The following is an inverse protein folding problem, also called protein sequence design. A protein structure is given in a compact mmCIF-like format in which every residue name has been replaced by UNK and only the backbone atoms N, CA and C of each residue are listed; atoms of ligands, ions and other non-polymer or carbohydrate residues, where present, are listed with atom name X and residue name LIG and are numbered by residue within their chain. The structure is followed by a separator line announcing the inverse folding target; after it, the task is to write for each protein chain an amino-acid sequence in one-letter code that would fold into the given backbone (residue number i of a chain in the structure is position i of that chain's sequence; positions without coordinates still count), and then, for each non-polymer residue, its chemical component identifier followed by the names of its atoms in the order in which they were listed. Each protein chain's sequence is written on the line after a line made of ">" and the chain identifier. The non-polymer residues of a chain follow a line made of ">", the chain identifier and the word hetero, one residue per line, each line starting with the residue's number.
data_IF_848618179633
#
_entry.id   IF_848618179633
#
_cell.length_a   1.000
_cell.length_b   1.000
_cell.length_c   1.000
_cell.angle_alpha   90.00
_cell.angle_beta   90.00
_cell.angle_gamma   90.00
#
_symmetry.space_group_name_H-M   'P 1'
#
loop_
_entity.id
_entity.type
_entity.pdbx_description
1 polymer ?
#
# COMPACT_ATOMS: atom_id res chain seq x y z
N UNK A 1 14.37 15.46 -8.38
CA UNK A 1 14.64 14.17 -9.08
C UNK A 1 13.89 12.73 -9.06
N UNK A 2 13.29 12.71 -7.98
CA UNK A 2 11.76 11.90 -7.77
C UNK A 2 11.12 11.96 -8.96
N UNK A 3 10.65 13.19 -8.99
CA UNK A 3 9.60 13.79 -9.95
C UNK A 3 9.83 12.85 -11.22
N UNK A 4 10.73 12.57 -11.89
CA UNK A 4 11.00 11.86 -12.89
C UNK A 4 10.59 10.29 -12.56
N UNK A 5 11.27 9.58 -11.55
CA UNK A 5 11.03 8.15 -11.53
C UNK A 5 9.56 7.82 -11.36
N UNK A 6 9.22 8.69 -10.60
CA UNK A 6 7.95 8.92 -9.53
C UNK A 6 6.99 9.07 -10.64
N UNK A 7 6.80 9.82 -12.13
CA UNK A 7 5.65 10.06 -13.19
C UNK A 7 5.93 9.06 -13.70
N UNK A 8 7.24 8.26 -13.78
CA UNK A 8 7.15 6.88 -15.27
C UNK A 8 6.69 5.87 -14.13
N UNK A 9 6.92 5.76 -12.98
CA UNK A 9 6.40 4.41 -12.10
C UNK A 9 4.51 5.10 -12.10
N UNK A 10 4.32 6.01 -12.08
CA UNK A 10 3.34 6.23 -12.09
C UNK A 10 2.36 6.19 -13.03
N UNK A 11 2.85 6.34 -14.39
CA UNK A 11 2.50 6.32 -15.31
C UNK A 11 2.19 4.59 -15.49
N UNK A 12 3.09 3.76 -15.48
CA UNK A 12 3.41 1.94 -15.40
C UNK A 12 1.96 1.29 -14.26
N UNK A 13 1.96 1.95 -13.52
CA UNK A 13 0.85 1.49 -12.55
C UNK A 13 -0.39 1.97 -13.35
N UNK A 14 -0.72 3.16 -13.78
CA UNK A 14 -1.95 3.40 -14.98
C UNK A 14 -2.27 2.23 -15.56
N UNK A 15 -1.04 2.08 -16.62
CA UNK A 15 -1.02 1.16 -17.64
C UNK A 15 -1.56 -0.11 -17.08
N UNK A 16 -1.07 -0.74 -15.86
CA UNK A 16 -0.90 -2.16 -15.22
C UNK A 16 -2.60 -1.90 -15.02
N UNK A 17 -3.25 -0.82 -14.59
CA UNK A 17 -4.69 -1.01 -13.95
C UNK A 17 -5.51 -1.28 -15.19
N UNK A 18 -4.78 -0.63 -16.49
CA UNK A 18 -5.77 -0.72 -17.81
C UNK A 18 -5.60 -2.26 -18.33
N UNK A 19 -4.52 -2.83 -18.10
CA UNK A 19 -4.32 -4.10 -18.54
C UNK A 19 -5.00 -5.27 -17.85
N UNK A 20 -4.78 -5.04 -16.33
CA UNK A 20 -5.61 -6.08 -15.12
C UNK A 20 -7.10 -5.61 -15.48
N UNK A 21 -7.55 -4.41 -15.85
CA UNK A 21 -9.32 -4.31 -15.91
C UNK A 21 -9.51 -4.81 -17.58
N UNK A 22 -8.85 -5.50 -18.52
CA UNK A 22 -8.60 -5.84 -19.71
C UNK A 22 -9.59 -4.24 -20.32
N UNK A 23 -8.90 -2.93 -20.13
CA UNK A 23 -9.66 -1.91 -20.44
C UNK A 23 -11.59 -1.61 -20.48
N UNK A 24 -11.79 -2.46 -19.58
CA UNK A 24 -13.19 -2.57 -19.38
C UNK A 24 -13.81 -1.25 -17.76
N UNK A 25 -12.93 -1.42 -17.39
CA UNK A 25 -13.23 -0.97 -15.89
C UNK A 25 -12.12 -0.25 -15.26
N UNK A 26 -11.92 0.92 -15.68
CA UNK A 26 -11.08 1.92 -15.02
C UNK A 26 -10.99 3.70 -15.14
N UNK A 27 -10.34 4.22 -14.05
CA UNK A 27 -10.77 5.75 -13.60
C UNK A 27 -9.50 6.91 -14.22
N UNK A 28 -8.42 6.39 -14.34
CA UNK A 28 -7.06 7.21 -14.76
C UNK A 28 -7.23 7.00 -16.11
N UNK A 29 -6.29 8.16 -16.92
CA UNK A 29 -6.03 8.00 -18.34
C UNK A 29 -4.53 8.28 -17.85
N UNK A 30 -3.03 7.97 -18.73
CA UNK A 30 -2.25 8.71 -19.30
C UNK A 30 -2.47 9.40 -20.36
N UNK A 31 -2.03 10.88 -20.08
CA UNK A 31 -2.08 12.01 -20.97
C UNK A 31 -0.51 11.58 -21.33
N UNK A 32 -0.18 11.13 -22.49
CA UNK A 32 1.58 11.12 -23.10
C UNK A 32 1.92 12.36 -23.68
N UNK A 33 1.10 13.22 -24.25
CA UNK A 33 1.61 14.70 -24.48
C UNK A 33 1.90 15.69 -23.46
N UNK A 34 1.41 15.19 -22.65
CA UNK A 34 0.98 16.54 -21.12
C UNK A 34 2.49 15.48 -20.17
N UNK A 35 2.35 14.47 -20.22
CA UNK A 35 3.17 13.57 -19.37
C UNK A 35 2.28 13.54 -17.59
N UNK A 36 1.41 13.29 -17.56
CA UNK A 36 0.43 13.76 -16.58
C UNK A 36 -0.45 12.40 -16.51
N UNK A 37 -1.13 12.07 -15.89
CA UNK A 37 -2.44 11.13 -15.10
C UNK A 37 -3.67 12.33 -15.06
N UNK A 38 -4.71 11.91 -15.99
CA UNK A 38 -5.99 12.43 -15.78
C UNK A 38 -6.93 11.72 -15.59
N UNK A 39 -7.79 12.12 -14.84
CA UNK A 39 -9.13 11.65 -14.60
C UNK A 39 -9.88 11.13 -15.56
N UNK A 40 -10.36 10.30 -15.89
CA UNK A 40 -11.30 9.63 -17.18
C UNK A 40 -12.54 10.88 -16.68
N UNK A 41 -13.32 10.81 -17.87
CA UNK A 41 -14.50 11.90 -17.91
C UNK A 41 -15.81 11.28 -17.06
N UNK A 42 -16.34 11.78 -16.37
CA UNK A 42 -17.58 10.97 -15.24
C UNK A 42 -18.34 10.52 -15.92
N UNK A 43 -18.90 10.77 -17.24
CA UNK A 43 -20.04 10.53 -18.23
C UNK A 43 -19.32 9.56 -19.25
N UNK A 44 -18.14 8.81 -19.22
CA UNK A 44 -17.84 8.13 -19.84
C UNK A 44 -17.97 6.15 -19.28
N UNK A 45 -18.34 5.74 -20.45
CA UNK A 45 -18.43 3.96 -20.26
C UNK A 45 -17.89 3.47 -19.18
N UNK A 46 -16.44 3.85 -19.45
CA UNK A 46 -14.97 3.19 -18.53
C UNK A 46 -15.19 3.19 -17.10
N UNK A 47 -15.65 4.67 -16.77
CA UNK A 47 -15.61 5.26 -15.62
C UNK A 47 -17.03 4.65 -14.86
N UNK A 48 -18.14 4.77 -15.26
CA UNK A 48 -19.20 4.32 -15.26
C UNK A 48 -19.19 2.53 -14.78
N UNK A 49 -18.32 1.68 -15.75
CA UNK A 49 -18.06 0.74 -15.64
C UNK A 49 -17.25 0.38 -14.51
N UNK A 50 -15.96 1.38 -14.11
CA UNK A 50 -15.95 0.77 -12.93
C UNK A 50 -16.36 1.39 -11.56
N UNK A 51 -17.18 2.33 -11.60
CA UNK A 51 -17.79 2.71 -10.22
C UNK A 51 -19.43 1.27 -10.15
N UNK A 52 -19.61 0.47 -11.23
CA UNK A 52 -20.76 -0.50 -11.45
C UNK A 52 -19.88 -2.02 -11.20
N UNK A 53 -18.92 -1.58 -11.33
CA UNK A 53 -17.55 -2.88 -10.45
C UNK A 53 -17.18 -2.84 -8.77
N UNK A 54 -17.22 -1.65 -8.70
CA UNK A 54 -16.87 -1.30 -7.12
C UNK A 54 -18.34 -1.90 -6.45
N UNK A 55 -19.26 -1.35 -6.79
CA UNK A 55 -20.56 -1.94 -6.48
C UNK A 55 -21.00 -3.59 -6.33
N UNK A 56 -20.45 -4.01 -7.69
CA UNK A 56 -20.21 -5.37 -7.71
C UNK A 56 -19.47 -6.18 -7.21
N UNK A 57 -17.97 -5.65 -6.54
CA UNK A 57 -17.19 -6.15 -5.59
C UNK A 57 -18.10 -5.84 -4.29
N UNK A 58 -18.40 -5.47 -4.00
CA UNK A 58 -19.62 -5.15 -2.74
C UNK A 58 -20.80 -5.95 -2.27
N UNK A 59 -21.06 -6.10 -3.33
CA UNK A 59 -22.93 -6.50 -2.95
C UNK A 59 -22.70 -8.39 -3.52
N UNK A 60 -21.53 -8.19 -4.27
CA UNK A 60 -21.79 -9.94 -5.04
C UNK A 60 -20.24 -10.45 -4.74
N UNK A 61 -19.23 -10.00 -4.69
CA UNK A 61 -18.29 -10.80 -4.74
C UNK A 61 -17.83 -10.98 -3.04
N UNK A 62 -17.53 -9.87 -2.26
CA UNK A 62 -17.47 -9.56 -0.83
C UNK A 62 -18.45 -10.78 0.24
N UNK A 63 -19.80 -10.82 -0.45
CA UNK A 63 -20.54 -11.84 0.22
C UNK A 63 -20.11 -12.68 0.45
N UNK A 64 -20.10 -13.31 -0.97
CA UNK A 64 -19.34 -14.80 -1.81
C UNK A 64 -18.58 -15.21 -0.73
N UNK A 65 -17.30 -14.17 -0.49
CA UNK A 65 -16.35 -14.61 0.13
C UNK A 65 -16.39 -15.34 1.71
N UNK A 66 -17.37 -14.05 2.42
CA UNK A 66 -17.96 -14.66 3.37
C UNK A 66 -18.62 -15.87 3.64
N UNK A 67 -19.90 -15.91 2.57
CA UNK A 67 -20.63 -17.13 2.97
C UNK A 67 -19.99 -18.45 2.75
N UNK A 68 -18.69 -18.04 1.60
CA UNK A 68 -18.04 -19.31 1.48
C UNK A 68 -17.09 -19.63 2.98
N UNK A 69 -16.00 -18.59 3.25
CA UNK A 69 -15.99 -18.37 4.19
C UNK A 69 -16.41 -19.15 5.81
N UNK A 70 -17.96 -18.99 6.00
CA UNK A 70 -19.03 -19.58 6.89
C UNK A 70 -19.31 -21.10 6.52
N UNK A 71 -19.28 -21.39 5.07
CA UNK A 71 -19.36 -23.06 4.68
C UNK A 71 -18.23 -23.59 4.82
N UNK A 72 -17.13 -23.15 5.00
CA UNK A 72 -15.91 -23.52 5.18
C UNK A 72 -15.44 -24.06 7.06
N UNK A 73 -16.32 -23.12 7.64
CA UNK A 73 -16.17 -23.33 8.91
C UNK A 73 -16.69 -24.08 9.73
N UNK A 74 -18.20 -24.41 9.29
CA UNK A 74 -19.87 -25.46 9.17
C UNK A 74 -19.09 -26.58 8.74
N UNK A 75 -18.49 -26.50 8.00
CA UNK A 75 -18.03 -28.12 6.97
C UNK A 75 -17.56 -29.16 7.87
N UNK A 76 -18.13 -30.39 7.76
CA UNK A 76 -17.50 -31.40 8.51
C UNK A 76 -16.03 -31.83 8.66
N UNK A 77 -15.43 -31.93 9.91
CA UNK A 77 -13.79 -32.57 10.00
C UNK A 77 -13.72 -33.62 8.85
N UNK A 78 -12.56 -32.90 8.33
CA UNK A 78 -11.96 -33.53 6.92
C UNK A 78 -12.43 -33.42 5.65
N UNK A 79 -13.28 -32.82 5.58
CA UNK A 79 -13.84 -32.72 4.28
C UNK A 79 -13.44 -31.66 3.78
N UNK A 80 -12.76 -30.21 3.83
CA UNK A 80 -12.19 -29.30 3.74
C UNK A 80 -10.42 -29.51 3.65
N UNK A 81 -9.70 -28.96 2.45
CA UNK A 81 -8.56 -28.73 2.51
C UNK A 81 -8.07 -27.79 2.80
N UNK A 82 -6.89 -28.32 3.88
CA UNK A 82 -6.18 -26.57 4.44
C UNK A 82 -5.82 -25.46 3.15
N UNK A 83 -5.48 -25.82 2.05
CA UNK A 83 -5.41 -25.42 1.08
C UNK A 83 -6.64 -24.38 0.43
N UNK A 84 -7.64 -24.87 0.45
CA UNK A 84 -8.90 -24.07 -0.01
C UNK A 84 -9.83 -23.07 1.58
N UNK A 85 -9.14 -23.65 2.81
CA UNK A 85 -9.76 -23.23 3.93
C UNK A 85 -8.55 -21.34 3.94
N UNK A 86 -7.51 -21.83 3.95
CA UNK A 86 -6.07 -20.70 3.65
C UNK A 86 -6.86 -19.62 2.73
N UNK A 87 -6.74 -20.44 1.18
CA UNK A 87 -6.90 -19.40 -0.03
C UNK A 87 -8.57 -18.68 0.30
N UNK A 88 -9.04 -19.01 0.77
CA UNK A 88 -10.57 -18.10 1.46
C UNK A 88 -10.41 -17.09 2.16
N UNK A 89 -9.36 -17.75 3.48
CA UNK A 89 -9.12 -16.72 4.34
C UNK A 89 -8.22 -15.22 3.81
N UNK A 90 -7.44 -15.69 3.10
CA UNK A 90 -6.21 -14.37 2.28
C UNK A 90 -6.95 -13.66 1.45
N UNK A 91 -8.05 -14.66 0.37
CA UNK A 91 -8.77 -14.04 -0.55
C UNK A 91 -9.71 -12.58 0.26
N UNK A 92 -10.50 -13.33 1.00
CA UNK A 92 -11.55 -12.32 2.36
C UNK A 92 -10.98 -11.37 2.55
N UNK A 93 -9.48 -11.14 3.16
CA UNK A 93 -8.39 -10.31 3.40
C UNK A 93 -7.84 -9.29 2.24
N UNK A 94 -7.73 -10.05 1.29
CA UNK A 94 -7.19 -9.12 0.09
C UNK A 94 -9.04 -8.38 -0.14
N UNK A 95 -10.01 -8.85 -0.41
CA UNK A 95 -11.13 -8.42 -0.47
C UNK A 95 -11.34 -6.86 0.50
N UNK A 96 -11.47 -6.92 1.66
CA UNK A 96 -11.20 -5.94 2.97
C UNK A 96 -10.46 -4.99 3.04
N UNK A 97 -9.11 -5.25 2.49
CA UNK A 97 -8.13 -4.31 2.12
C UNK A 97 -8.31 -3.51 0.99
N UNK A 98 -8.61 -3.86 -0.28
CA UNK A 98 -8.79 -3.55 -1.57
C UNK A 98 -10.11 -2.38 -1.90
N UNK A 99 -10.97 -3.61 -0.96
CA UNK A 99 -12.68 -2.88 -1.43
C UNK A 99 -12.79 -0.57 -1.16
N UNK A 100 -11.88 -0.67 -0.17
CA UNK A 100 -12.17 1.08 0.57
C UNK A 100 -11.18 1.82 -0.46
N UNK A 101 -10.39 1.22 -1.36
CA UNK A 101 -9.30 1.82 -2.04
C UNK A 101 -10.37 2.23 -3.90
N UNK A 102 -11.01 0.97 -4.20
CA UNK A 102 -12.42 0.91 -4.98
C UNK A 102 -13.55 1.84 -4.77
N UNK A 103 -14.19 2.15 -3.80
CA UNK A 103 -15.10 3.08 -3.33
C UNK A 103 -14.49 4.07 -2.72
N UNK A 104 -13.35 4.36 -2.60
CA UNK A 104 -12.60 6.26 -2.99
C UNK A 104 -12.18 6.65 -4.27
N UNK A 105 -12.24 5.67 -5.21
CA UNK A 105 -11.83 5.73 -6.62
C UNK A 105 -13.42 6.06 -7.52
N UNK A 106 -14.14 5.61 -6.81
CA UNK A 106 -16.03 5.37 -7.34
C UNK A 106 -16.30 6.73 -7.02
N UNK A 107 -15.86 8.05 -6.39
CA UNK A 107 -15.90 8.99 -6.11
C UNK A 107 -15.46 10.49 -7.15
N UNK A 108 -16.13 10.79 -8.04
CA UNK A 108 -15.26 11.60 -8.86
C UNK A 108 -14.33 12.55 -7.87
N UNK A 109 -14.97 13.16 -6.79
CA UNK A 109 -14.28 14.60 -6.17
C UNK A 109 -12.92 13.65 -5.51
N UNK A 110 -12.98 12.46 -4.65
CA UNK A 110 -11.94 12.23 -4.67
C UNK A 110 -10.80 11.51 -5.73
N UNK A 111 -11.39 10.87 -6.84
CA UNK A 111 -10.58 10.86 -7.98
C UNK A 111 -9.70 12.27 -8.48
N UNK A 112 -10.19 13.74 -8.55
CA UNK A 112 -9.76 14.70 -8.38
C UNK A 112 -8.84 14.84 -7.72
N UNK A 113 -9.33 15.46 -6.39
CA UNK A 113 -8.43 15.01 -5.05
C UNK A 113 -7.21 14.86 -5.45
N UNK A 114 -7.08 13.46 -5.58
CA UNK A 114 -6.21 12.68 -5.97
C UNK A 114 -4.82 12.59 -7.14
N UNK A 115 -5.45 12.90 -8.00
CA UNK A 115 -5.08 13.44 -9.39
C UNK A 115 -4.09 14.43 -9.21
N UNK A 116 -4.67 15.56 -8.59
CA UNK A 116 -4.40 17.07 -8.34
C UNK A 116 -3.19 17.01 -7.29
N UNK A 117 -2.91 16.25 -5.61
CA UNK A 117 -2.23 15.80 -5.18
C UNK A 117 -1.33 15.46 -5.29
N UNK A 118 -0.97 14.31 -6.41
CA UNK A 118 -0.12 13.71 -6.99
C UNK A 118 0.12 14.45 -7.77
N UNK A 119 0.11 14.95 -8.68
CA UNK A 119 1.03 16.30 -9.37
C UNK A 119 1.36 17.58 -8.51
N UNK A 120 0.97 17.98 -7.38
CA UNK A 120 1.21 19.00 -6.60
C UNK A 120 2.54 18.64 -5.69
N UNK A 121 2.84 17.26 -5.70
CA UNK A 121 3.88 16.43 -4.91
C UNK A 121 4.96 16.38 -5.83
N UNK A 122 4.48 16.13 -7.51
CA UNK A 122 5.84 15.76 -8.24
C UNK A 122 5.98 17.35 -8.59
N UNK A 123 5.58 18.24 -9.01
CA UNK A 123 5.55 19.70 -9.08
C UNK A 123 6.41 20.19 -8.15
N UNK A 124 6.08 20.30 -7.11
CA UNK A 124 6.93 20.01 -5.81
C UNK A 124 8.39 20.09 -5.70
N UNK A 125 8.93 18.24 -6.33
CA UNK A 125 10.19 17.99 -5.94
C UNK A 125 10.58 18.61 -7.64
N UNK A 126 9.91 19.08 -8.29
CA UNK A 126 10.54 19.22 -9.76
C UNK A 126 10.81 21.01 -9.24
N UNK A 127 10.50 21.88 -8.67
CA UNK A 127 10.39 23.08 -7.96
C UNK A 127 12.03 22.75 -7.65
N UNK A 128 11.93 21.96 -6.49
CA UNK A 128 12.88 22.57 -5.73
C UNK A 128 13.87 21.89 -6.69
N UNK A 129 14.07 20.89 -7.11
CA UNK A 129 15.21 20.59 -8.71
C UNK A 129 15.53 21.27 -9.09
N UNK A 130 14.49 22.62 -9.45
CA UNK A 130 14.94 23.90 -10.51
C UNK A 130 15.46 24.98 -9.64
N UNK A 131 15.41 24.96 -8.39
CA UNK A 131 15.64 25.74 -7.73
C UNK A 131 16.74 26.26 -6.88
N UNK A 132 17.37 24.86 -6.52
CA UNK A 132 18.20 24.34 -5.54
C UNK A 132 19.75 24.13 -6.51
N UNK A 133 19.45 22.97 -7.41
CA UNK A 133 20.90 22.46 -8.24
C UNK A 133 20.78 23.47 -10.08
N UNK A 134 21.14 24.58 -9.76
CA UNK A 134 21.17 25.23 -11.18
C UNK A 134 22.01 24.08 -12.16
N UNK A 135 21.70 24.04 -13.32
CA UNK A 135 21.84 22.57 -14.19
C UNK A 135 23.62 22.45 -14.36
N UNK A 136 24.18 23.17 -13.83
CA UNK A 136 25.53 22.83 -14.05
C UNK A 136 26.54 22.18 -13.23
N UNK A 137 26.00 21.39 -12.38
CA UNK A 137 26.15 20.73 -11.18
C UNK A 137 26.12 18.73 -11.84
N UNK A 138 26.90 18.70 -12.71
CA UNK A 138 26.86 17.07 -13.05
C UNK A 138 27.22 15.67 -11.75
N UNK A 139 26.49 14.82 -11.95
CA UNK A 139 25.94 14.14 -10.95
C UNK A 139 26.55 12.53 -10.54
N UNK A 140 27.80 12.47 -10.71
CA UNK A 140 28.26 11.24 -10.24
C UNK A 140 28.66 10.77 -8.74
N UNK A 141 28.46 11.15 -8.16
CA UNK A 141 28.31 11.11 -6.46
C UNK A 141 26.78 10.88 -5.45
N UNK A 142 26.05 10.94 -6.71
CA UNK A 142 24.77 11.69 -6.13
C UNK A 142 23.87 10.20 -6.49
N UNK A 143 24.19 9.61 -7.47
CA UNK A 143 23.94 8.21 -7.64
C UNK A 143 23.34 6.97 -6.79
N UNK A 144 24.07 6.72 -6.42
CA UNK A 144 24.02 5.91 -5.11
C UNK A 144 23.04 5.55 -4.18
N UNK A 145 22.41 6.11 -3.48
CA UNK A 145 21.58 6.12 -2.70
C UNK A 145 19.82 6.27 -3.66
N UNK A 146 19.74 7.06 -4.79
CA UNK A 146 18.51 6.84 -5.62
C UNK A 146 18.52 5.86 -6.28
N UNK A 147 19.90 4.94 -6.94
CA UNK A 147 19.77 3.91 -7.12
C UNK A 147 18.86 2.30 -6.45
N UNK A 148 19.85 2.93 -5.35
CA UNK A 148 18.68 1.69 -4.07
C UNK A 148 17.44 1.66 -4.02
N UNK A 149 16.77 3.22 -3.74
CA UNK A 149 15.57 3.06 -3.55
C UNK A 149 15.16 3.12 -4.98
N UNK A 150 16.06 3.81 -6.23
CA UNK A 150 14.84 2.71 -7.36
C UNK A 150 14.77 1.60 -7.83
N UNK A 151 16.34 0.77 -7.36
CA UNK A 151 15.63 -0.39 -7.66
C UNK A 151 15.08 -1.12 -6.96
N UNK A 152 14.36 -0.64 -5.77
CA UNK A 152 13.59 -1.63 -4.31
C UNK A 152 12.29 -1.09 -5.27
N UNK A 153 11.85 0.21 -5.63
CA UNK A 153 10.41 0.64 -6.08
C UNK A 153 10.37 0.10 -7.73
N UNK A 154 11.51 0.20 -8.73
CA UNK A 154 11.27 -0.88 -9.47
C UNK A 154 11.03 -2.36 -9.21
N UNK A 155 11.76 -2.85 -8.01
CA UNK A 155 11.36 -4.44 -8.08
C UNK A 155 9.89 -4.54 -7.54
N UNK A 156 9.05 -3.98 -6.36
CA UNK A 156 7.95 -3.75 -6.42
C UNK A 156 6.92 -3.57 -7.59
N UNK A 157 7.25 -2.61 -8.23
CA UNK A 157 6.36 -2.51 -10.07
C UNK A 157 6.19 -3.40 -10.11
N UNK A 158 7.38 -4.49 -10.37
CA UNK A 158 7.57 -5.85 -11.38
C UNK A 158 6.59 -6.63 -10.57
N UNK A 159 7.18 -6.79 -9.29
CA UNK A 159 6.22 -8.14 -8.30
C UNK A 159 4.64 -7.40 -8.48
N UNK A 160 4.38 -6.55 -8.37
CA UNK A 160 3.28 -5.78 -8.25
C UNK A 160 2.20 -5.73 -9.19
N UNK A 161 2.81 -5.43 -10.73
CA UNK A 161 2.14 -5.20 -12.01
C UNK A 161 2.66 -6.12 -13.05
N UNK A 162 3.50 -6.95 -12.63
CA UNK A 162 3.72 -8.22 -13.81
C UNK A 162 3.65 -9.64 -13.02
N UNK A 163 4.04 -9.77 -11.95
CA UNK A 163 4.55 -11.06 -11.20
C UNK A 163 3.31 -11.34 -10.16
N UNK A 164 2.35 -10.67 -10.31
CA UNK A 164 1.07 -11.12 -9.18
C UNK A 164 -0.16 -10.92 -10.04
N UNK A 165 -0.24 -10.62 -10.71
CA UNK A 165 -1.56 -10.80 -12.18
C UNK A 165 -1.26 -12.39 -12.19
N UNK A 166 0.11 -12.82 -12.41
CA UNK A 166 0.12 -14.26 -13.01
C UNK A 166 0.29 -15.49 -11.89
N UNK A 167 0.50 -14.70 -10.85
CA UNK A 167 0.07 -16.10 -9.65
C UNK A 167 -1.82 -15.99 -9.51
N UNK A 168 -2.02 -14.70 -9.88
CA UNK A 168 -3.38 -13.99 -9.58
C UNK A 168 -3.73 -14.96 -10.50
N UNK A 169 -3.70 -15.33 -11.57
CA UNK A 169 -4.35 -16.26 -12.56
C UNK A 169 -4.45 -17.71 -12.59
N UNK A 170 -2.83 -18.09 -12.06
CA UNK A 170 -2.78 -19.33 -11.43
C UNK A 170 -3.86 -19.52 -10.40
N UNK A 171 -3.86 -18.70 -9.30
CA UNK A 171 -4.60 -19.29 -8.07
C UNK A 171 -6.00 -19.49 -8.43
N UNK A 172 -6.73 -18.45 -9.62
CA UNK A 172 -7.74 -18.42 -9.70
C UNK A 172 -8.56 -19.37 -10.74
N UNK A 173 -7.55 -20.50 -11.78
CA UNK A 173 -7.85 -21.38 -12.07
C UNK A 173 -8.08 -22.59 -11.60
N UNK A 174 -7.15 -22.89 -10.12
CA UNK A 174 -7.13 -24.10 -9.51
C UNK A 174 -8.48 -24.03 -8.62
N UNK A 175 -8.71 -25.64 -7.91
CA UNK A 175 -10.00 -25.97 -7.45
C UNK A 175 -10.41 -25.82 -6.34
N UNK A 176 -9.13 -24.36 -5.70
CA UNK A 176 -8.76 -24.02 -4.31
C UNK A 176 -9.21 -22.54 -4.42
N UNK A 177 -10.15 -21.89 -5.70
CA UNK A 177 -10.72 -21.07 -5.49
C UNK A 177 -11.49 -20.57 -5.48
N UNK A 178 -11.83 -19.47 -4.07
CA UNK A 178 -13.35 -19.53 -2.96
C UNK A 178 -14.15 -19.33 -3.88
N UNK A 179 -14.70 -18.69 -4.97
CA UNK A 179 -15.87 -18.45 -5.80
C UNK A 179 -16.12 -19.52 -6.46
N UNK A 180 -14.83 -20.66 -7.16
CA UNK A 180 -15.43 -21.82 -7.15
C UNK A 180 -15.81 -23.00 -6.64
N UNK A 181 -15.00 -22.82 -5.38
CA UNK A 181 -16.30 -23.54 -3.95
C UNK A 181 -17.38 -23.57 -3.83
N UNK A 182 -17.46 -21.78 -4.16
CA UNK A 182 -18.98 -21.60 -3.65
C UNK A 182 -19.85 -22.29 -4.72
N UNK A 183 -19.79 -21.77 -5.85
CA UNK A 183 -20.52 -22.48 -7.17
C UNK A 183 -20.76 -23.91 -6.99
N UNK A 184 -20.00 -24.57 -6.18
CA UNK A 184 -20.02 -26.06 -6.35
C UNK A 184 -21.08 -26.72 -5.47
N UNK A 185 -20.62 -25.87 -4.31
CA UNK A 185 -21.62 -25.96 -3.25
C UNK A 185 -23.01 -25.83 -3.42
N UNK A 186 -23.47 -24.05 -3.90
CA UNK A 186 -24.71 -23.72 -4.32
C UNK A 186 -25.36 -24.67 -5.44
N UNK A 187 -24.60 -25.05 -6.13
CA UNK A 187 -25.32 -26.03 -7.31
C UNK A 187 -25.38 -27.48 -6.83
N UNK A 188 -24.80 -27.66 -5.99
CA UNK A 188 -24.52 -29.10 -5.44
C UNK A 188 -23.92 -30.11 -6.49
N UNK A 189 -23.32 -30.34 -7.11
CA UNK A 189 -23.02 -30.37 -7.65
C UNK A 189 -20.56 -30.90 -7.44
N UNK A 190 -20.49 -31.74 -7.92
CA UNK A 190 -19.04 -32.54 -8.02
C UNK A 190 -17.79 -31.41 -8.93
N UNK A 191 -18.84 -31.47 -9.83
CA UNK A 191 -17.77 -30.52 -10.96
C UNK A 191 -19.24 -29.42 -11.57
N UNK A 192 -18.51 -27.92 -12.09
CA UNK A 192 -19.22 -27.39 -13.33
C UNK A 192 -18.37 -27.48 -14.56
N UNK A 193 -18.94 -27.15 -15.88
CA UNK A 193 -18.80 -27.26 -16.86
C UNK A 193 -17.31 -26.47 -16.84
N UNK A 194 -17.03 -26.79 -17.90
CA UNK A 194 -15.53 -25.65 -18.37
C UNK A 194 -15.32 -24.28 -18.31
N UNK A 195 -16.50 -24.08 -19.54
CA UNK A 195 -16.65 -22.71 -19.86
C UNK A 195 -17.05 -21.83 -18.56
N UNK A 196 -18.12 -22.61 -17.70
CA UNK A 196 -18.50 -21.82 -16.52
C UNK A 196 -17.01 -21.57 -15.55
N UNK A 197 -16.88 -22.70 -15.22
CA UNK A 197 -15.30 -22.60 -14.82
C UNK A 197 -14.51 -21.66 -14.88
N UNK A 198 -14.21 -21.57 -16.39
CA UNK A 198 -13.63 -20.31 -17.37
C UNK A 198 -13.57 -18.96 -16.78
N UNK A 199 -15.14 -18.66 -16.71
CA UNK A 199 -15.78 -17.19 -16.63
C UNK A 199 -15.43 -16.80 -15.05
N UNK A 200 -15.72 -18.23 -14.06
CA UNK A 200 -15.20 -17.65 -12.68
C UNK A 200 -13.98 -17.55 -12.25
N UNK A 201 -13.01 -18.20 -12.66
CA UNK A 201 -11.79 -18.16 -12.49
C UNK A 201 -11.18 -16.56 -13.03
N UNK A 202 -11.59 -16.22 -14.73
CA UNK A 202 -11.00 -15.29 -15.22
C UNK A 202 -11.62 -13.63 -14.22
N UNK A 203 -13.15 -14.32 -13.79
CA UNK A 203 -13.92 -12.74 -12.71
C UNK A 203 -13.19 -12.71 -11.46
N UNK A 204 -12.47 -13.83 -11.16
CA UNK A 204 -11.32 -13.43 -9.50
C UNK A 204 -10.13 -13.24 -10.07
N UNK A 205 -10.01 -13.41 -11.31
CA UNK A 205 -8.28 -13.00 -11.44
C UNK A 205 -8.65 -11.70 -12.00
N UNK A 206 -9.26 -11.26 -12.38
CA UNK A 206 -9.55 -10.05 -13.05
C UNK A 206 -9.59 -8.80 -11.89
N UNK A 207 -10.46 -9.69 -10.99
CA UNK A 207 -10.78 -8.63 -9.61
C UNK A 207 -9.75 -8.41 -8.91
N UNK A 208 -8.97 -10.22 -8.25
CA UNK A 208 -8.11 -9.51 -7.45
C UNK A 208 -6.59 -8.65 -8.06
N UNK A 209 -6.30 -8.72 -9.28
CA UNK A 209 -5.28 -7.94 -10.13
C UNK A 209 -6.22 -6.57 -9.88
N UNK A 210 -7.29 -6.21 -10.22
CA UNK A 210 -7.60 -4.97 -9.98
C UNK A 210 -7.27 -4.16 -8.48
N UNK A 211 -7.57 -4.99 -7.60
CA UNK A 211 -7.63 -4.73 -6.35
C UNK A 211 -5.77 -4.65 -5.90
N UNK A 212 -5.18 -5.43 -6.40
CA UNK A 212 -3.84 -5.39 -6.48
C UNK A 212 -3.06 -4.14 -7.23
N UNK A 213 -3.58 -3.98 -7.90
CA UNK A 213 -2.79 -2.51 -8.96
C UNK A 213 -3.66 -1.23 -8.55
N UNK A 214 -4.97 -1.33 -7.81
CA UNK A 214 -5.00 -0.18 -7.12
C UNK A 214 -4.80 -0.02 -6.04
N UNK A 215 -4.44 -0.89 -4.94
CA UNK A 215 -3.72 -0.99 -3.70
C UNK A 215 -2.37 -0.54 -3.62
N UNK A 216 -1.63 -1.24 -4.86
CA UNK A 216 -0.30 -0.47 -5.17
C UNK A 216 -0.18 0.90 -5.26
N UNK A 217 -1.39 1.31 -6.50
CA UNK A 217 -1.39 3.07 -6.71
C UNK A 217 -1.35 3.87 -5.34
N UNK A 218 -2.30 3.37 -4.60
CA UNK A 218 -2.41 4.26 -3.35
C UNK A 218 -0.81 4.19 -2.76
N UNK A 219 -0.72 3.34 -2.32
CA UNK A 219 1.05 2.51 -1.46
C UNK A 219 1.81 3.63 -2.08
N UNK A 220 1.92 3.58 -3.62
CA UNK A 220 2.72 4.25 -4.25
C UNK A 220 3.03 5.67 -4.00
N UNK A 221 1.66 6.22 -4.15
CA UNK A 221 1.50 7.69 -3.68
C UNK A 221 2.05 7.98 -2.46
N UNK A 222 1.69 7.74 -1.40
CA UNK A 222 2.40 7.75 0.02
C UNK A 222 3.56 7.33 0.30
N UNK A 223 4.03 6.19 -0.27
CA UNK A 223 5.61 6.09 -0.30
C UNK A 223 6.40 7.18 -1.39
N UNK A 224 5.68 7.89 -2.07
CA UNK A 224 6.54 8.80 -3.06
C UNK A 224 6.78 10.19 -2.46
N UNK A 225 5.76 10.56 -1.13
CA UNK A 225 5.82 11.55 -0.50
C UNK A 225 6.75 11.46 0.59
N UNK A 226 6.67 10.75 1.57
CA UNK A 226 7.66 10.17 2.31
C UNK A 226 8.61 10.16 1.79
N UNK A 227 8.96 9.71 0.78
CA UNK A 227 10.70 9.41 0.21
C UNK A 227 11.33 11.13 -0.62
N UNK A 228 9.97 11.87 -0.85
CA UNK A 228 10.65 13.17 -1.45
C UNK A 228 10.78 13.89 0.02
N UNK A 229 9.46 13.92 1.27
CA UNK A 229 10.10 14.46 2.42
C UNK A 229 11.45 13.84 2.67
N UNK A 230 11.92 13.21 3.26
CA UNK A 230 12.98 12.03 3.36
C UNK A 230 14.11 13.42 3.03
N UNK A 231 14.47 12.90 1.34
CA UNK A 231 15.12 13.60 0.83
C UNK A 231 15.40 14.91 0.77
N UNK A 232 14.66 16.08 0.64
CA UNK A 232 14.55 17.17 0.85
C UNK A 232 14.79 17.75 2.60
N UNK A 233 14.38 17.51 3.20
CA UNK A 233 14.54 17.55 4.23
C UNK A 233 16.26 17.11 4.84
N UNK A 234 16.67 15.88 4.56
CA UNK A 234 18.05 15.50 4.22
C UNK A 234 18.67 16.67 3.57
N UNK A 235 18.73 16.92 2.38
CA UNK A 235 19.31 18.06 1.78
C UNK A 235 19.26 19.60 2.38
N UNK A 236 18.13 20.15 2.94
CA UNK A 236 18.00 21.56 3.92
C UNK A 236 18.89 21.29 5.20
N UNK A 237 19.16 20.12 4.99
CA UNK A 237 19.95 19.85 6.78
C UNK A 237 21.77 19.80 6.43
N UNK A 238 21.68 19.40 5.47
CA UNK A 238 23.65 19.19 4.78
C UNK A 238 23.67 20.28 3.62
N UNK A 239 23.44 21.01 3.66
CA UNK A 239 23.58 22.22 2.49
C UNK A 239 23.40 23.60 3.08
N UNK A 240 23.78 24.23 3.05
CA UNK A 240 24.03 25.72 3.43
C UNK A 240 23.17 26.71 2.20
N UNK A 241 22.04 27.56 2.99
CA UNK A 241 20.84 28.15 2.32
C UNK A 241 21.12 29.49 2.74
N UNK A 242 20.65 30.44 2.54
CA UNK A 242 20.20 31.50 2.90
C UNK A 242 18.60 31.61 3.53
N UNK A 243 18.69 32.24 4.80
CA UNK A 243 16.98 31.88 5.56
C UNK A 243 16.11 31.72 5.20
N UNK A 244 15.57 32.65 4.12
CA UNK A 244 14.63 32.98 3.58
C UNK A 244 14.46 31.84 2.30
N UNK A 245 15.31 31.04 1.67
CA UNK A 245 15.14 30.25 1.30
C UNK A 245 15.20 29.06 2.21
N UNK A 246 15.34 28.64 2.84
CA UNK A 246 15.53 27.57 3.58
C UNK A 246 14.20 27.24 4.31
N UNK A 247 13.30 28.68 4.63
CA UNK A 247 12.01 28.63 5.04
C UNK A 247 10.98 28.58 4.25
N UNK A 248 11.14 29.10 2.89
CA UNK A 248 10.60 28.88 1.48
C UNK A 248 10.71 27.55 1.44
N UNK A 249 11.77 26.46 1.36
CA UNK A 249 11.67 25.13 1.32
C UNK A 249 10.85 24.15 2.39
N UNK A 250 11.19 24.85 3.10
CA UNK A 250 10.56 24.05 4.55
C UNK A 250 9.08 23.93 4.41
N UNK A 251 8.16 25.63 4.75
CA UNK A 251 7.09 25.69 4.58
C UNK A 251 6.63 24.67 3.24
N UNK A 252 7.28 24.74 1.96
CA UNK A 252 6.99 24.38 0.88
C UNK A 252 6.56 22.17 0.83
N UNK A 253 7.52 22.09 1.85
CA UNK A 253 7.78 20.22 2.55
C UNK A 253 6.32 20.18 3.35
N UNK A 254 6.12 21.18 4.38
CA UNK A 254 4.69 21.44 5.27
C UNK A 254 3.53 21.28 4.06
N UNK A 255 3.67 21.97 3.19
CA UNK A 255 2.27 21.77 2.10
C UNK A 255 2.27 20.52 1.83
N UNK A 256 3.63 19.91 1.08
CA UNK A 256 3.32 18.15 0.92
C UNK A 256 2.89 17.52 1.73
N UNK A 257 3.32 17.66 3.40
CA UNK A 257 3.04 16.75 4.37
C UNK A 257 1.49 16.56 4.81
N UNK A 258 0.81 17.87 4.55
CA UNK A 258 -0.54 18.14 4.77
C UNK A 258 -1.10 17.31 3.62
N UNK A 259 -0.88 17.63 2.04
CA UNK A 259 -1.70 16.79 1.23
C UNK A 259 -1.47 15.34 0.94
N UNK A 260 -0.06 14.92 1.63
CA UNK A 260 -0.08 13.39 1.94
C UNK A 260 -1.35 12.94 2.82
N UNK A 261 -1.14 13.85 4.35
CA UNK A 261 -1.47 12.99 5.32
C UNK A 261 -3.21 12.97 5.06
N UNK A 262 -3.63 14.20 4.14
CA UNK A 262 -4.97 14.67 3.74
C UNK A 262 -5.55 13.06 3.01
N UNK A 263 -5.09 12.68 2.11
CA UNK A 263 -5.04 11.49 1.12
C UNK A 263 -5.07 10.63 1.83
N UNK A 264 -3.90 9.78 2.86
CA UNK A 264 -3.77 8.85 3.38
C UNK A 264 -4.81 9.15 4.63
N UNK A 265 -5.57 9.80 5.26
CA UNK A 265 -7.16 10.04 5.92
C UNK A 265 -8.10 9.54 4.80
N UNK A 266 -8.03 10.08 4.08
CA UNK A 266 -9.25 9.82 3.21
C UNK A 266 -9.33 8.26 2.23
N UNK A 267 -8.02 7.65 2.56
CA UNK A 267 -7.91 5.68 2.29
C UNK A 267 -7.63 5.15 3.57
N UNK A 268 -8.54 4.94 4.10
CA UNK A 268 -8.63 4.33 5.07
C UNK A 268 -8.37 3.08 5.41
N UNK A 269 -7.69 2.12 4.39
CA UNK A 269 -6.94 1.15 4.21
C UNK A 269 -5.72 1.34 4.39
N UNK A 270 -4.68 2.71 4.34
CA UNK A 270 -3.80 2.85 4.43
C UNK A 270 -3.77 3.65 6.05
N UNK A 271 -4.74 4.14 6.62
CA UNK A 271 -4.97 4.37 8.22
C UNK A 271 -4.57 2.90 8.66
N UNK A 272 -5.70 1.78 8.45
CA UNK A 272 -5.54 0.40 9.29
C UNK A 272 -4.30 -0.16 8.55
N UNK A 273 -3.48 0.36 7.97
CA UNK A 273 -2.47 -0.67 7.47
C UNK A 273 -1.90 -1.53 8.71
N UNK A 274 -1.30 -1.02 9.80
CA UNK A 274 -0.72 -1.95 11.43
C UNK A 274 -1.80 -3.08 11.59
N UNK A 275 -3.47 -2.98 11.41
CA UNK A 275 -4.01 -4.07 12.00
C UNK A 275 -4.61 -4.81 10.84
N UNK A 276 -4.03 -4.35 9.21
CA UNK A 276 -3.97 -5.36 8.31
C UNK A 276 -2.72 -6.23 8.59
N UNK A 277 -1.51 -5.34 8.60
CA UNK A 277 -0.10 -5.86 8.77
C UNK A 277 0.05 -7.08 9.92
N UNK A 278 -0.42 -6.75 11.07
CA UNK A 278 -1.01 -7.74 12.69
C UNK A 278 -1.88 -9.27 11.69
N UNK A 279 -3.05 -8.54 11.35
CA UNK A 279 -4.14 -9.92 11.17
C UNK A 279 -3.11 -10.67 9.76
N UNK A 280 -2.88 -10.39 9.09
CA UNK A 280 -1.76 -10.80 7.53
C UNK A 280 -1.26 -12.06 8.34
N UNK A 281 -0.42 -11.08 9.53
CA UNK A 281 0.95 -11.72 9.80
C UNK A 281 0.49 -12.38 10.98
N UNK A 282 -0.05 -12.74 11.89
CA UNK A 282 -0.55 -13.67 12.74
C UNK A 282 -1.40 -14.96 11.33
N UNK A 283 -2.48 -14.43 10.44
CA UNK A 283 -3.01 -15.93 9.91
C UNK A 283 -1.77 -15.98 9.40
N UNK A 284 -0.71 -16.18 8.67
CA UNK A 284 0.33 -16.73 8.13
C UNK A 284 0.94 -17.19 9.44
N UNK A 285 1.47 -17.01 10.48
CA UNK A 285 2.07 -17.57 11.58
C UNK A 285 1.52 -18.45 12.19
N UNK A 286 0.15 -18.54 11.96
CA UNK A 286 -1.07 -19.61 12.40
C UNK A 286 -0.95 -20.74 11.57
N UNK A 287 -1.02 -20.35 10.52
CA UNK A 287 -1.37 -21.15 9.46
C UNK A 287 0.69 -21.85 9.33
N UNK A 288 1.13 -21.77 9.28
CA UNK A 288 2.94 -22.17 9.14
C UNK A 288 3.09 -23.29 10.67
N UNK A 289 2.69 -22.38 11.39
CA UNK A 289 2.54 -23.58 12.90
C UNK A 289 1.99 -24.96 12.80
N UNK A 290 0.79 -24.43 11.84
CA UNK A 290 0.08 -25.65 11.77
C UNK A 290 0.17 -26.75 10.86
N UNK A 291 1.32 -26.27 9.90
CA UNK A 291 1.87 -27.15 8.59
C UNK A 291 2.87 -28.26 9.55
N UNK A 292 3.56 -28.01 10.60
CA UNK A 292 3.99 -28.85 11.49
C UNK A 292 3.92 -29.63 12.85
N UNK A 293 2.37 -29.41 12.77
CA UNK A 293 1.98 -30.08 14.01
C UNK A 293 1.88 -31.67 13.63
N UNK A 294 2.21 -32.38 14.57
CA UNK A 294 2.05 -34.51 14.83
C UNK A 294 0.73 -34.30 14.06
N UNK A 295 0.82 -35.40 12.73
CA UNK A 295 -0.20 -36.10 12.46
C UNK A 295 -1.19 -35.52 10.97
N UNK A 296 -0.41 -33.92 10.69
CA UNK A 296 -0.57 -33.78 9.52
C UNK A 296 0.14 -33.20 8.43
N UNK A 297 -0.64 -33.74 7.29
CA UNK A 297 0.48 -33.48 6.06
C UNK A 297 0.89 -32.21 5.67
N UNK A 298 2.06 -32.00 5.55
CA UNK A 298 2.61 -30.63 4.97
C UNK A 298 2.22 -30.36 3.49
N UNK A 299 1.43 -29.47 3.35
CA UNK A 299 1.35 -28.70 2.39
C UNK A 299 2.44 -27.69 2.04
N UNK A 300 3.78 -27.92 0.72
CA UNK A 300 4.86 -26.67 0.54
C UNK A 300 3.72 -25.36 0.41
N UNK A 301 2.88 -25.33 -0.70
CA UNK A 301 2.54 -24.44 -0.75
C UNK A 301 1.91 -23.34 0.19
N UNK A 302 1.24 -24.01 1.30
CA UNK A 302 1.03 -23.19 2.53
C UNK A 302 1.78 -22.66 3.15
N UNK A 303 2.67 -23.59 3.10
CA UNK A 303 3.92 -22.87 3.85
C UNK A 303 4.79 -22.16 3.28
N UNK A 304 5.03 -22.14 1.90
CA UNK A 304 5.30 -21.07 1.36
C UNK A 304 4.87 -19.94 1.10
N UNK A 305 3.58 -19.57 0.97
CA UNK A 305 2.70 -18.55 1.01
C UNK A 305 2.27 -17.98 2.35
N UNK A 306 2.65 -18.66 3.29
CA UNK A 306 2.63 -17.73 4.46
C UNK A 306 4.02 -17.50 5.06
N UNK A 307 5.07 -18.15 4.69
CA UNK A 307 6.17 -17.70 4.55
C UNK A 307 6.69 -16.37 3.68
N UNK A 308 5.91 -16.51 2.63
CA UNK A 308 5.86 -14.37 2.22
C UNK A 308 5.16 -13.97 2.25
N UNK A 309 3.46 -14.39 3.20
CA UNK A 309 2.91 -13.20 4.05
C UNK A 309 3.53 -12.75 4.47
N UNK A 310 3.73 -13.72 5.76
CA UNK A 310 4.55 -13.26 7.03
C UNK A 310 5.30 -12.11 6.95
N UNK A 311 6.79 -12.56 6.08
CA UNK A 311 7.89 -11.70 6.02
C UNK A 311 7.74 -10.53 5.22
N UNK A 312 6.00 -10.69 3.83
CA UNK A 312 5.96 -9.79 3.26
C UNK A 312 5.33 -8.66 3.96
N UNK A 313 4.15 -8.56 4.55
CA UNK A 313 3.51 -7.95 5.75
C UNK A 313 4.42 -7.42 6.99
N UNK A 314 4.95 -8.52 7.56
CA UNK A 314 6.50 -7.52 8.38
C UNK A 314 6.96 -6.69 8.20
N UNK A 315 7.51 -7.24 6.47
CA UNK A 315 8.52 -5.96 5.88
C UNK A 315 8.01 -5.01 5.55
N UNK A 316 6.86 -5.11 4.88
CA UNK A 316 6.35 -3.80 4.42
C UNK A 316 5.91 -2.79 5.96
N UNK A 317 5.63 -3.34 6.87
CA UNK A 317 5.18 -2.93 8.24
C UNK A 317 6.68 -2.07 8.49
N UNK A 318 7.70 -3.03 8.83
CA UNK A 318 8.86 -2.19 9.39
C UNK A 318 9.64 -1.09 8.11
N UNK A 319 8.87 -1.51 6.79
CA UNK A 319 9.30 -0.57 5.88
C UNK A 319 8.38 1.18 6.03
N UNK A 320 7.35 1.21 6.37
CA UNK A 320 6.32 2.06 6.44
C UNK A 320 6.80 2.99 7.64
N UNK A 321 7.59 1.86 8.96
CA UNK A 321 7.97 3.07 9.92
C UNK A 321 9.05 3.45 10.24
N UNK A 322 10.29 2.70 9.30
CA UNK A 322 11.35 2.89 8.88
C UNK A 322 11.33 4.57 8.58
N UNK A 323 10.66 4.24 7.23
CA UNK A 323 10.87 5.46 6.07
C UNK A 323 10.33 6.88 7.16
N UNK A 324 9.15 7.00 7.66
CA UNK A 324 8.52 7.58 8.27
C UNK A 324 9.03 8.01 9.44
N UNK A 325 9.77 7.65 10.17
CA UNK A 325 10.72 7.71 11.57
C UNK A 325 11.46 8.75 10.68
N UNK A 326 12.50 7.95 9.47
CA UNK A 326 13.56 8.22 9.20
C UNK A 326 13.21 9.79 8.57
N UNK A 327 12.02 10.00 7.78
CA UNK A 327 11.27 11.64 7.37
C UNK A 327 11.18 12.20 8.28
N UNK A 328 10.59 11.82 9.68
CA UNK A 328 10.68 12.70 10.90
C UNK A 328 11.20 13.16 11.60
N UNK A 329 12.85 11.76 11.47
CA UNK A 329 13.90 12.73 12.48
C UNK A 329 14.79 13.52 11.53
N UNK A 330 14.63 13.26 10.09
CA UNK A 330 14.94 14.18 9.30
C UNK A 330 14.72 15.64 9.32
N UNK A 331 13.33 16.08 9.57
CA UNK A 331 12.95 17.33 9.40
C UNK A 331 13.20 17.64 10.77
N UNK A 332 12.86 17.34 12.42
CA UNK A 332 13.25 17.57 13.63
C UNK A 332 15.01 18.30 13.22
N UNK A 333 15.97 16.78 12.97
CA UNK A 333 17.44 17.84 12.64
C UNK A 333 17.28 19.03 11.84
N UNK A 334 16.50 19.77 10.92
CA UNK A 334 16.64 20.14 10.44
C UNK A 334 16.02 21.48 11.01
N UNK A 335 15.33 21.21 11.71
CA UNK A 335 14.61 22.39 12.87
C UNK A 335 15.79 22.79 13.60
N UNK A 336 16.58 22.02 14.29
CA UNK A 336 17.23 22.16 15.24
C UNK A 336 18.58 22.45 14.99
N UNK A 337 19.32 22.38 13.49
CA UNK A 337 19.94 23.02 13.12
C UNK A 337 19.57 24.30 12.70
N UNK A 338 18.22 25.22 12.16
CA UNK A 338 17.82 26.40 12.02
C UNK A 338 17.76 26.98 13.18
N UNK A 339 17.36 26.63 14.57
CA UNK A 339 17.58 27.07 15.72
C UNK A 339 18.87 27.13 16.16
N UNK A 340 19.74 26.49 15.65
CA UNK A 340 21.42 26.86 16.36
C UNK A 340 21.49 28.06 15.59
N UNK A 341 21.79 27.99 14.30
CA UNK A 341 22.39 29.06 12.83
C UNK A 341 20.98 29.91 13.23
N UNK A 342 20.32 29.84 13.57
CA UNK A 342 19.10 31.70 14.00
C UNK A 342 18.33 31.99 15.07
N UNK A 343 18.66 31.21 16.20
CA UNK A 343 17.84 31.43 17.15
C UNK A 343 18.49 32.75 18.48
N UNK A 344 19.53 33.27 17.64
CA UNK A 344 20.15 34.68 18.36
C UNK A 344 19.39 35.45 17.61
N UNK A 345 19.00 35.77 16.12
CA UNK A 345 17.98 36.71 15.91
C UNK A 345 16.83 36.52 16.39
N UNK A 346 16.48 37.87 17.44
CA UNK A 346 15.13 37.78 17.69
C UNK A 346 13.68 37.30 16.57
N UNK A 347 14.06 38.03 15.51
CA UNK A 347 12.83 38.24 14.28
C UNK A 347 12.92 36.88 13.54
N UNK A 348 14.37 35.96 13.04
CA UNK A 348 14.23 34.89 13.03
C UNK A 348 13.90 33.88 13.63
N UNK A 349 14.53 33.83 15.22
CA UNK A 349 14.17 33.06 16.08
C UNK A 349 12.68 32.60 16.38
N UNK A 350 12.16 33.79 16.59
CA UNK A 350 10.76 33.54 15.89
C UNK A 350 10.09 32.87 15.21
N UNK A 351 10.47 33.10 14.01
CA UNK A 351 9.78 32.14 12.54
C UNK A 351 10.02 31.29 13.04
N UNK A 352 11.72 30.65 13.19
CA UNK A 352 11.55 28.87 13.64
C UNK A 352 11.18 28.68 14.91
N UNK A 353 10.53 29.05 15.99
CA UNK A 353 9.93 28.81 16.80
C UNK A 353 8.47 28.64 16.27
N UNK A 354 7.98 29.37 15.42
CA UNK A 354 6.71 28.64 14.92
C UNK A 354 6.61 27.52 14.09
N UNK A 355 7.85 27.26 13.56
CA UNK A 355 7.97 25.86 12.49
C UNK A 355 7.83 24.61 13.02
N UNK A 356 6.74 23.87 12.83
CA UNK A 356 6.66 22.93 13.19
C UNK A 356 7.19 21.65 12.17
N UNK A 357 7.78 20.06 13.13
CA UNK A 357 8.22 19.35 12.54
C UNK A 357 7.26 18.91 11.67
N UNK A 358 7.84 18.65 9.82
CA UNK A 358 7.03 17.91 8.61
C UNK A 358 6.77 16.09 9.39
N UNK A 359 6.38 16.03 9.85
CA UNK A 359 5.85 14.50 10.01
C UNK A 359 4.36 14.09 9.65
N UNK A 360 4.63 13.38 8.58
CA UNK A 360 3.56 12.45 8.15
C UNK A 360 2.72 11.98 9.27
N UNK A 361 1.31 11.95 9.77
CA UNK A 361 0.81 11.00 10.88
C UNK A 361 -0.14 9.88 10.09
N UNK A 362 0.40 8.60 9.83
CA UNK A 362 -0.73 7.92 8.92
C UNK A 362 -1.40 6.50 10.05
N UNK A 363 -1.67 7.55 11.28
CA UNK A 363 -2.28 6.87 12.50
C UNK A 363 -1.37 6.09 13.64
N UNK A 364 0.05 5.96 13.26
CA UNK A 364 1.32 5.87 13.97
C UNK A 364 2.22 6.74 14.91
N UNK A 365 1.77 7.77 15.16
CA UNK A 365 2.03 9.20 15.34
C UNK A 365 0.76 9.56 16.33
N UNK A 366 0.03 8.77 16.93
CA UNK A 366 -1.18 9.53 17.81
C UNK A 366 -0.55 10.09 19.42
N UNK A 367 -0.02 9.13 19.15
CA UNK A 367 0.99 9.38 20.78
C UNK A 367 1.81 10.69 20.71
N UNK A 368 1.38 11.90 21.57
CA UNK A 368 2.28 12.57 21.51
C UNK A 368 3.90 12.51 21.97
N UNK A 369 4.26 10.89 22.77
CA UNK A 369 5.02 10.88 22.98
C UNK A 369 5.86 10.32 21.80
N UNK A 370 5.42 9.58 20.45
CA UNK A 370 6.03 9.38 19.60
C UNK A 370 6.51 10.20 18.81
N UNK A 371 5.52 11.27 18.51
CA UNK A 371 5.74 12.58 18.22
C UNK A 371 6.75 13.33 18.55
N UNK A 372 7.06 13.07 19.96
CA UNK A 372 8.38 14.11 20.53
C UNK A 372 9.56 13.09 20.59
N UNK A 373 9.58 11.62 20.67
CA UNK A 373 10.46 10.98 20.90
C UNK A 373 11.16 9.93 19.55
N UNK A 374 10.43 9.60 18.82
CA UNK A 374 10.21 8.53 17.75
C UNK A 374 9.51 7.45 17.92
N UNK A 375 9.61 6.51 16.82
CA UNK A 375 8.75 4.99 17.02
C UNK A 375 10.40 4.10 17.84
N UNK A 376 10.09 4.18 18.67
CA UNK A 376 10.83 3.42 19.50
C UNK A 376 10.93 1.63 19.22
N UNK A 377 11.96 0.90 19.91
CA UNK A 377 12.23 -0.43 19.48
C UNK A 377 11.01 -1.14 20.43
N UNK A 378 9.95 -0.62 21.09
CA UNK A 378 8.86 -0.79 21.84
C UNK A 378 7.58 -1.48 21.12
N UNK A 379 7.66 -0.54 19.90
CA UNK A 379 6.96 -0.70 19.02
C UNK A 379 7.00 -1.89 18.33
N UNK A 380 8.20 -2.28 17.49
CA UNK A 380 8.12 -3.33 16.62
C UNK A 380 7.85 -4.47 17.83
N UNK A 381 8.67 -4.55 19.09
CA UNK A 381 8.33 -5.85 20.20
C UNK A 381 6.89 -5.74 20.24
N UNK A 382 6.13 -4.79 20.12
CA UNK A 382 4.71 -5.01 20.49
C UNK A 382 4.23 -5.31 19.53
N UNK A 383 4.88 -4.89 18.05
CA UNK A 383 4.03 -5.86 16.82
C UNK A 383 4.13 -7.48 16.65
N UNK A 384 5.43 -7.76 17.56
CA UNK A 384 5.84 -9.12 17.18
C UNK A 384 5.44 -10.46 18.45
N UNK A 385 4.72 -9.29 19.71
CA UNK A 385 4.36 -9.50 20.77
C UNK A 385 2.75 -9.99 19.93
N UNK A 386 2.08 -8.94 19.42
CA UNK A 386 0.70 -8.91 19.32
C UNK A 386 0.69 -10.22 18.51
N UNK A 387 1.15 -10.25 17.16
CA UNK A 387 0.54 -11.26 16.62
C UNK A 387 1.11 -12.79 17.00
N UNK A 388 2.58 -12.93 17.91
CA UNK A 388 2.66 -14.13 18.53
C UNK A 388 1.58 -14.73 19.19
N UNK A 389 0.82 -13.70 20.47
CA UNK A 389 0.06 -13.58 21.26
C UNK A 389 -1.81 -13.88 20.90
N UNK A 390 -1.35 -13.43 19.63
CA UNK A 390 -3.05 -13.52 18.73
C UNK A 390 -2.93 -14.85 18.39
N UNK A 391 -2.00 -15.46 17.66
CA UNK A 391 -1.45 -16.59 17.01
C UNK A 391 -2.11 -17.79 18.28
N UNK A 392 -1.07 -17.57 19.08
CA UNK A 392 -1.13 -18.56 20.45
C UNK A 392 -2.86 -18.60 21.16
N UNK A 393 -3.43 -17.58 20.89
CA UNK A 393 -5.44 -18.03 21.32
C UNK A 393 -5.56 -18.42 20.24
N UNK A 394 -5.53 -17.98 18.71
CA UNK A 394 -6.40 -19.18 17.86
C UNK A 394 -5.88 -20.23 17.75
N UNK A 395 -4.34 -20.79 18.23
CA UNK A 395 -3.97 -22.23 18.02
C UNK A 395 -4.71 -23.24 19.14
N UNK A 396 -4.60 -22.02 20.26
CA UNK A 396 -5.34 -22.73 21.98
C UNK A 396 -6.82 -23.01 21.53
N UNK A 397 -7.33 -21.99 20.95
CA UNK A 397 -8.94 -22.05 20.33
C UNK A 397 -9.30 -23.02 19.50
N UNK A 398 -8.60 -23.75 18.66
CA UNK A 398 -8.87 -24.23 17.44
C UNK A 398 -8.76 -25.52 17.68
N UNK A 399 -8.24 -26.29 19.09
CA UNK A 399 -8.38 -27.72 19.54
C UNK A 399 -7.72 -28.29 18.82
N UNK A 400 -6.44 -28.37 18.56
CA UNK A 400 -5.72 -29.29 17.49
C UNK A 400 -6.01 -31.19 18.09
N UNK A 401 -7.26 -31.17 17.58
CA UNK A 401 -7.77 -32.96 18.17
C UNK A 401 -7.33 -33.50 16.86
#
# INVERSE_FOLDING_TARGET
>A
MWHLIGTRQFEVCIKSIHRNSLRCAYFLQWEGKEGKAVPIKSYSRKYQGFQCYAVFCTLIILPVYFLRWYQILTASPGSITVIQYYACVVGTIMMLVGLPFLWFFSKKSNLRKFVTYFHEVLNLDKRFCADIFPQNLAPQSKNLRLTTVTNIVNLINIMACYYSPALVIWISFSDYAPLYGFALHVLDVTSIHFALRVIIATVISITISILTSVGYLCAFFEVSGIVVLYFWSKILRNKEFSFSKTIQIYNQLKLMTILVQEIGHDLISVCLHHAYAVIISTIAMYYFVVQFTPGKQMSILVTYTSLLMLFGATGLEMLAICFVAKASFMSRATLRKLFMDHGKDKNRGKIVRSLQPNSISLEFLDSVDTIRNGIGMDYFVRYFERVQSHTINWLLATNLD
#
